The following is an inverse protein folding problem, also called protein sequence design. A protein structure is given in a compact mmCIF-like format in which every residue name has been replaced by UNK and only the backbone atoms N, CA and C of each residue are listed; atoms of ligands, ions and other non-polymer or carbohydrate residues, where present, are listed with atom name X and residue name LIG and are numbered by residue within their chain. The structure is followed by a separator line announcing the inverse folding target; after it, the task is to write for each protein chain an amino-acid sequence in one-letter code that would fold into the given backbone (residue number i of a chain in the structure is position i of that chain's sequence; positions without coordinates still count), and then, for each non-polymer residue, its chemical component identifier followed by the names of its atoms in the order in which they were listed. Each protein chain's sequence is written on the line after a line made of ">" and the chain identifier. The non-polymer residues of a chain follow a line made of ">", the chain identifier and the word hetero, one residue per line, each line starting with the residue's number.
data_IF_551450886945
#
_entry.id   IF_551450886945
#
_cell.length_a   1.000
_cell.length_b   1.000
_cell.length_c   1.000
_cell.angle_alpha   90.00
_cell.angle_beta   90.00
_cell.angle_gamma   90.00
#
_symmetry.space_group_name_H-M   'P 1'
#
loop_
_entity.id
_entity.type
_entity.pdbx_description
1 polymer ?
#
# COMPACT_ATOMS: atom_id res chain seq x y z
N UNK A 1 6.68 -1.58 -18.40
CA UNK A 1 7.65 -0.61 -18.27
C UNK A 1 8.66 0.05 -17.55
N UNK A 2 9.82 0.41 -17.52
CA UNK A 2 10.89 0.67 -17.00
C UNK A 2 10.57 2.61 -16.69
N UNK A 3 10.94 2.23 -15.19
CA UNK A 3 10.78 3.51 -14.00
C UNK A 3 12.32 3.59 -13.25
N UNK A 4 12.69 5.17 -12.82
CA UNK A 4 13.26 5.37 -12.52
C UNK A 4 12.73 6.36 -10.94
N UNK A 5 12.80 5.73 -9.88
CA UNK A 5 11.92 6.20 -8.73
C UNK A 5 12.80 6.78 -8.08
N UNK A 6 12.63 7.92 -6.95
CA UNK A 6 13.62 8.91 -6.89
C UNK A 6 12.46 9.38 -5.02
N UNK A 7 12.93 8.99 -4.01
CA UNK A 7 12.11 9.20 -2.54
C UNK A 7 13.50 9.69 -1.88
N UNK A 8 12.69 10.98 -1.61
CA UNK A 8 13.46 12.01 -0.21
C UNK A 8 12.29 12.45 0.51
N UNK A 9 12.95 12.07 1.59
CA UNK A 9 12.19 12.54 3.19
C UNK A 9 13.68 13.22 4.03
N UNK A 10 13.29 14.54 4.34
CA UNK A 10 14.13 15.58 5.47
C UNK A 10 13.48 16.26 6.20
N UNK A 11 13.53 15.46 7.68
CA UNK A 11 13.39 16.12 8.86
C UNK A 11 14.52 17.59 8.94
N UNK A 12 13.68 17.91 9.92
CA UNK A 12 14.43 19.23 10.22
C UNK A 12 13.80 19.55 11.60
N UNK A 13 14.64 19.12 12.94
CA UNK A 13 14.12 19.58 14.13
C UNK A 13 14.47 20.63 14.99
N UNK A 14 13.52 21.30 15.29
CA UNK A 14 13.41 22.42 16.15
C UNK A 14 14.69 22.47 17.39
N UNK A 15 15.05 21.31 17.78
CA UNK A 15 16.30 20.96 18.67
C UNK A 15 16.89 19.96 18.32
N UNK A 16 18.24 19.96 18.39
CA UNK A 16 19.07 19.21 18.41
C UNK A 16 18.89 17.02 18.57
N UNK A 17 18.19 15.95 17.92
CA UNK A 17 17.80 14.94 18.30
C UNK A 17 18.72 14.38 18.96
N UNK A 18 19.09 14.12 20.29
CA UNK A 18 20.02 13.12 20.84
C UNK A 18 20.39 11.73 20.03
N UNK A 19 19.15 10.92 19.73
CA UNK A 19 19.65 10.31 19.26
C UNK A 19 17.91 9.54 18.38
N UNK A 20 18.44 8.58 17.27
CA UNK A 20 16.99 8.28 16.09
C UNK A 20 17.55 7.30 15.58
N UNK A 21 16.17 6.16 15.62
CA UNK A 21 16.32 4.91 14.82
C UNK A 21 14.78 4.80 14.65
N UNK A 22 15.28 4.35 13.54
CA UNK A 22 14.23 4.04 12.41
C UNK A 22 14.60 3.00 11.21
N UNK A 23 13.10 2.43 11.49
CA UNK A 23 13.08 1.73 9.80
C UNK A 23 12.29 2.07 8.30
N UNK A 24 12.93 1.72 7.42
CA UNK A 24 12.25 2.17 6.10
C UNK A 24 11.78 1.13 5.19
N UNK A 25 10.51 1.14 4.61
CA UNK A 25 10.08 0.01 3.47
C UNK A 25 9.63 1.17 1.68
N UNK A 26 11.36 1.38 1.97
CA UNK A 26 11.48 1.76 0.67
C UNK A 26 11.86 1.65 -0.65
N UNK A 27 12.31 0.29 -0.74
CA UNK A 27 13.09 -0.49 -1.49
C UNK A 27 11.77 -1.31 -2.25
N UNK A 28 11.84 -0.79 -3.82
CA UNK A 28 10.45 -1.75 -4.29
C UNK A 28 10.70 -3.12 -4.27
N UNK A 29 9.46 -3.95 -3.97
CA UNK A 29 10.14 -5.87 -4.23
C UNK A 29 9.96 -6.20 -5.45
N UNK A 30 10.95 -6.82 -5.85
CA UNK A 30 10.77 -7.87 -7.25
C UNK A 30 10.02 -8.91 -7.30
N UNK A 31 9.20 -9.32 -8.04
CA UNK A 31 7.92 -10.27 -8.19
C UNK A 31 7.47 -10.44 -9.78
N UNK A 32 6.51 -11.40 -9.81
CA UNK A 32 6.29 -11.80 -11.43
C UNK A 32 6.12 -10.73 -12.08
N UNK A 33 5.66 -9.48 -12.15
CA UNK A 33 5.14 -8.73 -12.59
C UNK A 33 6.27 -7.46 -12.35
N UNK A 34 7.17 -7.30 -12.04
CA UNK A 34 8.43 -6.30 -11.23
C UNK A 34 9.85 -6.66 -11.06
N UNK A 35 10.27 -5.94 -11.60
CA UNK A 35 11.78 -6.15 -11.19
C UNK A 35 12.37 -5.36 -11.11
N UNK A 36 13.35 -5.13 -9.56
CA UNK A 36 14.09 -3.73 -9.24
C UNK A 36 16.02 -4.19 -9.84
N UNK A 37 15.76 -3.71 -11.00
CA UNK A 37 17.36 -3.42 -11.30
C UNK A 37 18.77 -3.18 -10.82
N UNK A 38 18.44 -1.75 -9.72
CA UNK A 38 19.06 -1.13 -8.96
C UNK A 38 18.38 -0.62 -8.47
N UNK A 39 19.21 -0.43 -6.78
CA UNK A 39 18.57 0.72 -6.07
C UNK A 39 20.29 1.03 -5.27
N UNK A 40 19.89 2.71 -4.51
CA UNK A 40 20.57 3.10 -3.41
C UNK A 40 19.99 3.75 -2.58
N UNK A 41 20.22 3.77 -1.42
CA UNK A 41 19.41 4.36 -0.53
C UNK A 41 20.85 5.47 0.31
N UNK A 42 20.73 6.96 0.82
CA UNK A 42 21.50 7.26 1.19
C UNK A 42 20.74 8.09 2.36
N UNK A 43 21.29 8.14 3.81
CA UNK A 43 21.00 8.25 4.83
C UNK A 43 21.82 9.27 5.52
N UNK A 44 21.65 10.79 5.60
CA UNK A 44 22.38 11.73 6.37
C UNK A 44 21.86 12.52 7.84
N UNK A 45 22.95 12.35 9.05
CA UNK A 45 23.84 11.82 8.90
C UNK A 45 24.43 10.55 8.46
N UNK A 46 25.48 10.11 7.76
CA UNK A 46 26.00 9.08 7.41
C UNK A 46 26.40 8.04 8.58
N UNK A 47 25.20 6.64 8.47
CA UNK A 47 25.77 5.79 9.73
C UNK A 47 25.07 4.30 9.35
N UNK A 48 25.79 3.71 9.62
CA UNK A 48 24.99 2.00 9.25
C UNK A 48 24.02 1.43 8.79
N UNK A 49 23.43 1.25 7.79
CA UNK A 49 22.52 0.95 7.36
C UNK A 49 22.10 -0.93 7.31
N UNK A 50 21.21 -1.12 7.99
CA UNK A 50 21.57 -2.60 8.31
C UNK A 50 19.53 -3.05 7.47
N UNK A 51 19.77 -4.45 7.12
CA UNK A 51 18.49 -4.87 6.55
C UNK A 51 18.14 -6.36 6.46
N UNK A 52 16.65 -6.03 6.44
CA UNK A 52 16.39 -8.01 6.82
C UNK A 52 15.11 -7.66 6.01
N UNK A 53 14.44 -9.25 5.54
CA UNK A 53 13.01 -9.30 5.69
C UNK A 53 12.15 -9.53 6.21
N UNK A 54 10.68 -8.87 6.04
CA UNK A 54 10.04 -8.94 7.37
C UNK A 54 9.05 -10.20 6.89
N UNK A 55 8.53 -10.74 7.83
CA UNK A 55 7.53 -11.58 7.84
C UNK A 55 6.34 -11.58 6.30
N UNK A 56 5.85 -10.11 5.97
CA UNK A 56 5.40 -10.45 4.63
C UNK A 56 6.09 -10.63 3.53
N UNK A 57 7.71 -10.55 3.67
CA UNK A 57 8.26 -10.21 2.48
C UNK A 57 8.69 -8.88 2.20
N UNK A 58 8.83 -7.96 2.74
CA UNK A 58 9.01 -6.65 2.52
C UNK A 58 10.55 -6.41 2.57
N UNK A 59 11.19 -5.80 2.13
CA UNK A 59 12.64 -5.24 2.70
C UNK A 59 12.97 -4.29 3.37
N UNK A 60 12.92 -4.65 4.06
CA UNK A 60 12.85 -3.41 5.72
C UNK A 60 14.75 -3.01 5.44
N UNK A 61 14.68 -1.55 5.51
CA UNK A 61 16.35 -1.55 5.57
C UNK A 61 16.27 -0.40 7.09
N UNK A 62 17.18 -0.67 8.13
CA UNK A 62 16.85 0.13 9.23
C UNK A 62 18.37 1.00 9.95
N UNK A 63 18.67 1.54 10.68
CA UNK A 63 19.68 2.75 11.00
C UNK A 63 18.98 2.88 12.20
N UNK A 64 20.56 3.36 13.35
CA UNK A 64 20.33 4.24 14.45
C UNK A 64 21.71 5.70 14.35
N UNK A 65 21.05 6.35 14.74
CA UNK A 65 22.04 7.47 14.89
C UNK A 65 22.39 7.82 16.70
N UNK A 66 22.89 7.69 16.57
CA UNK A 66 23.31 7.60 18.34
C UNK A 66 24.07 8.78 18.91
N UNK A 67 23.72 10.01 17.88
CA UNK A 67 24.58 10.92 17.99
C UNK A 67 23.63 12.63 18.03
N UNK A 68 23.59 13.46 18.51
CA UNK A 68 23.50 14.79 18.19
C UNK A 68 23.54 15.23 16.96
N UNK A 69 22.45 15.54 16.53
CA UNK A 69 21.75 16.11 14.76
C UNK A 69 20.56 16.99 15.05
N UNK A 70 20.47 17.95 13.99
CA UNK A 70 19.39 18.73 13.62
C UNK A 70 18.89 18.45 12.49
N UNK A 71 19.16 17.84 11.43
CA UNK A 71 18.84 17.39 10.69
C UNK A 71 18.69 16.23 9.91
N UNK A 72 17.87 14.73 9.50
CA UNK A 72 17.91 13.82 8.76
C UNK A 72 17.40 13.90 7.57
N UNK A 73 18.48 13.07 7.01
CA UNK A 73 17.73 13.27 4.75
C UNK A 73 17.56 11.75 4.82
N UNK A 74 16.62 11.40 3.92
CA UNK A 74 16.89 10.18 3.50
C UNK A 74 16.79 10.36 2.21
N UNK A 75 17.18 9.48 1.11
CA UNK A 75 17.21 9.80 -0.32
C UNK A 75 17.46 8.35 -0.87
N UNK A 76 15.82 7.82 -1.05
CA UNK A 76 16.42 6.37 -1.90
C UNK A 76 16.03 6.10 -3.13
N UNK A 77 16.55 5.94 -4.35
CA UNK A 77 16.89 5.86 -5.68
C UNK A 77 16.17 4.41 -5.77
N UNK A 78 15.43 3.78 -7.43
CA UNK A 78 15.50 2.80 -7.45
C UNK A 78 15.45 2.77 -9.19
N UNK A 79 15.69 1.54 -9.98
CA UNK A 79 15.26 1.35 -11.30
C UNK A 79 14.91 0.44 -11.01
N UNK A 80 13.34 0.22 -11.57
CA UNK A 80 12.24 -0.76 -12.13
C UNK A 80 12.17 -0.69 -12.96
N UNK A 81 11.67 -2.08 -13.64
CA UNK A 81 10.84 -2.86 -14.48
C UNK A 81 9.71 -3.34 -14.25
N UNK A 82 8.48 -2.91 -14.89
CA UNK A 82 7.65 -3.94 -15.02
C UNK A 82 6.82 -4.17 -15.71
N UNK A 83 5.93 -5.45 -16.15
CA UNK A 83 5.24 -6.13 -16.65
C UNK A 83 3.64 -5.84 -16.42
N UNK A 84 2.66 -5.95 -17.34
CA UNK A 84 1.39 -6.56 -17.46
C UNK A 84 1.28 -7.40 -16.43
N UNK A 85 0.24 -7.44 -15.74
CA UNK A 85 -0.65 -8.21 -14.63
C UNK A 85 -1.14 -9.28 -15.08
N UNK A 86 -0.46 -10.48 -14.36
CA UNK A 86 -1.12 -11.79 -15.23
C UNK A 86 -2.45 -11.75 -15.45
N UNK A 87 -3.32 -12.85 -16.11
CA UNK A 87 -4.79 -12.93 -16.53
C UNK A 87 -5.08 -13.69 -15.08
N UNK A 88 -6.28 -13.11 -14.89
CA UNK A 88 -7.48 -13.45 -14.03
C UNK A 88 -8.33 -14.14 -14.83
N UNK A 89 -8.20 -14.64 -16.50
CA UNK A 89 -9.30 -15.63 -16.71
C UNK A 89 -9.92 -16.87 -15.82
N UNK A 90 -8.59 -17.87 -15.45
CA UNK A 90 -8.96 -18.76 -14.62
C UNK A 90 -9.28 -19.39 -13.39
N UNK A 91 -10.07 -17.33 -12.57
CA UNK A 91 -10.87 -17.73 -11.60
C UNK A 91 -12.25 -16.69 -12.04
N UNK A 92 -12.51 -15.95 -13.57
CA UNK A 92 -13.76 -15.53 -13.57
C UNK A 92 -15.18 -16.79 -14.00
N UNK A 93 -14.84 -17.75 -13.46
CA UNK A 93 -16.33 -18.57 -13.02
C UNK A 93 -16.55 -19.11 -11.67
N UNK A 94 -15.71 -18.67 -10.86
CA UNK A 94 -15.06 -19.38 -9.43
C UNK A 94 -16.12 -18.18 -8.82
N UNK A 95 -16.66 -19.04 -8.23
CA UNK A 95 -17.23 -17.90 -6.44
C UNK A 95 -16.67 -17.62 -5.32
N UNK A 96 -17.17 -16.80 -5.06
CA UNK A 96 -16.93 -16.19 -3.68
C UNK A 96 -16.52 -17.46 -3.11
N UNK A 97 -17.48 -18.31 -2.64
CA UNK A 97 -17.96 -19.47 -1.77
C UNK A 97 -16.39 -20.50 -2.52
N UNK A 98 -16.18 -20.97 -3.57
CA UNK A 98 -15.32 -21.61 -3.80
C UNK A 98 -14.12 -21.26 -3.87
N UNK A 99 -13.51 -19.65 -4.07
CA UNK A 99 -12.75 -19.02 -3.73
C UNK A 99 -11.87 -19.30 -2.20
N UNK A 100 -13.21 -19.14 -1.39
CA UNK A 100 -12.80 -19.51 -0.08
C UNK A 100 -12.25 -20.43 0.27
N UNK A 101 -12.99 -21.83 0.01
CA UNK A 101 -12.85 -23.18 0.08
C UNK A 101 -11.22 -23.68 -0.42
N UNK A 102 -10.98 -23.09 -2.06
CA UNK A 102 -9.63 -23.31 -2.36
C UNK A 102 -8.68 -22.75 -1.64
N UNK A 103 -8.81 -21.27 -1.33
CA UNK A 103 -7.59 -20.77 -0.47
C UNK A 103 -7.23 -21.23 0.68
N UNK A 104 -8.50 -21.48 1.53
CA UNK A 104 -8.38 -21.76 3.19
C UNK A 104 -7.73 -22.95 2.94
N UNK A 105 -7.40 -23.72 2.07
CA UNK A 105 -6.83 -25.36 2.03
C UNK A 105 -5.26 -25.02 1.45
N UNK A 106 -5.11 -24.39 0.76
CA UNK A 106 -4.05 -23.66 0.02
C UNK A 106 -2.68 -23.21 0.70
N UNK A 107 -3.35 -22.28 1.24
CA UNK A 107 -2.70 -21.28 2.17
C UNK A 107 -2.80 -20.74 3.16
N UNK A 108 -1.97 -21.45 4.68
CA UNK A 108 -1.87 -20.52 5.98
C UNK A 108 -1.81 -19.07 5.65
N UNK A 109 -0.80 -18.59 5.45
CA UNK A 109 -0.60 -17.10 5.08
C UNK A 109 -1.83 -16.31 4.86
N UNK A 110 -2.77 -16.69 4.16
CA UNK A 110 -3.47 -16.20 3.36
C UNK A 110 -4.67 -15.81 5.00
N UNK A 111 -4.59 -16.38 6.14
CA UNK A 111 -5.23 -16.89 7.07
C UNK A 111 -5.10 -15.02 7.43
N UNK A 112 -3.93 -14.68 7.70
CA UNK A 112 -3.17 -13.46 8.56
C UNK A 112 -3.74 -12.46 7.87
N UNK A 113 -3.77 -12.64 6.22
CA UNK A 113 -4.98 -11.14 5.42
C UNK A 113 -6.40 -11.31 5.72
N UNK A 114 -6.99 -12.26 6.66
CA UNK A 114 -8.03 -12.15 6.50
C UNK A 114 -8.37 -11.45 8.52
N UNK A 115 -7.76 -11.60 8.69
CA UNK A 115 -7.53 -11.16 10.50
C UNK A 115 -7.86 -9.19 10.33
N UNK A 116 -8.60 -9.29 11.43
CA UNK A 116 -8.64 -7.64 11.71
C UNK A 116 -7.53 -6.86 11.71
N UNK A 117 -7.52 -5.81 12.03
CA UNK A 117 -6.00 -4.90 12.46
C UNK A 117 -7.07 -3.70 12.81
N UNK A 118 -6.32 -2.65 13.76
CA UNK A 118 -7.11 -1.31 14.61
C UNK A 118 -7.15 -0.64 13.29
N UNK A 119 -6.71 -0.43 12.25
CA UNK A 119 -7.03 0.04 11.03
C UNK A 119 -7.86 -0.49 10.06
N UNK A 120 -8.02 -1.75 10.06
CA UNK A 120 -9.25 -2.81 9.27
C UNK A 120 -10.19 -3.35 10.07
N UNK A 121 -10.71 -3.02 11.05
CA UNK A 121 -12.04 -3.40 11.86
C UNK A 121 -12.87 -4.36 10.92
N UNK A 122 -12.95 -5.82 11.25
CA UNK A 122 -13.93 -6.52 10.43
C UNK A 122 -15.01 -6.77 11.54
N UNK A 123 -16.27 -6.45 10.88
CA UNK A 123 -17.21 -6.89 12.18
C UNK A 123 -18.89 -6.35 12.01
N UNK A 124 -19.46 -5.55 12.48
CA UNK A 124 -20.99 -6.06 12.97
C UNK A 124 -21.18 -4.03 11.70
N UNK A 125 -20.66 -3.04 12.02
CA UNK A 125 -20.64 -2.28 10.96
C UNK A 125 -20.75 -2.24 9.79
N UNK A 126 -19.76 -2.74 8.85
CA UNK A 126 -19.98 -3.51 7.77
C UNK A 126 -20.32 -4.72 7.19
N UNK A 127 -21.46 -5.09 8.38
CA UNK A 127 -21.89 -6.69 8.09
C UNK A 127 -22.80 -6.23 6.96
N UNK A 128 -23.88 -4.86 6.82
CA UNK A 128 -24.79 -4.23 5.78
C UNK A 128 -23.88 -4.50 4.70
N UNK A 129 -23.02 -3.54 4.36
CA UNK A 129 -22.20 -3.31 3.46
C UNK A 129 -21.44 -5.10 2.63
N UNK A 130 -20.98 -5.54 3.47
CA UNK A 130 -20.43 -7.23 3.37
C UNK A 130 -21.71 -7.81 2.54
N UNK A 131 -22.92 -7.37 3.31
CA UNK A 131 -24.14 -8.71 2.65
C UNK A 131 -24.31 -7.58 1.24
N UNK A 132 -24.64 -6.22 0.89
CA UNK A 132 -24.28 -6.03 -0.48
C UNK A 132 -23.16 -6.41 -1.73
N UNK A 133 -22.42 -6.93 -1.21
CA UNK A 133 -21.26 -6.96 -2.18
C UNK A 133 -21.07 -8.22 -2.56
N UNK A 134 -20.95 -8.98 -0.99
CA UNK A 134 -20.11 -10.30 -0.98
C UNK A 134 -21.14 -11.45 -0.78
N UNK A 135 -22.06 -11.94 -2.06
CA UNK A 135 -22.50 -13.14 -2.07
C UNK A 135 -21.46 -14.36 -2.06
N UNK A 136 -21.57 -15.70 -1.88
CA UNK A 136 -21.32 -16.78 -1.91
C UNK A 136 -21.79 -17.09 -3.43
N UNK A 137 -22.39 -16.93 -3.90
CA UNK A 137 -22.78 -17.64 -5.38
C UNK A 137 -22.33 -16.22 -6.25
N UNK A 138 -21.87 -15.54 -5.98
CA UNK A 138 -21.57 -14.44 -7.07
C UNK A 138 -20.06 -14.65 -7.45
N UNK A 139 -19.54 -14.46 -8.75
CA UNK A 139 -18.05 -14.67 -8.87
C UNK A 139 -17.64 -13.43 -8.20
N UNK A 140 -16.01 -14.15 -7.85
CA UNK A 140 -14.66 -13.12 -7.04
C UNK A 140 -14.61 -12.19 -7.57
N UNK A 141 -14.30 -11.93 -8.74
CA UNK A 141 -13.81 -11.10 -9.73
C UNK A 141 -14.86 -10.09 -9.89
N UNK A 142 -15.60 -10.28 -10.25
CA UNK A 142 -16.91 -9.51 -10.69
C UNK A 142 -17.25 -8.60 -9.09
N UNK A 143 -17.53 -9.55 -8.35
CA UNK A 143 -17.79 -9.30 -6.95
C UNK A 143 -16.45 -7.73 -6.75
N UNK A 144 -14.96 -8.25 -6.82
CA UNK A 144 -14.00 -7.32 -6.09
C UNK A 144 -13.93 -5.75 -6.92
N UNK A 145 -14.37 -6.60 -8.28
CA UNK A 145 -14.35 -5.04 -9.05
C UNK A 145 -15.67 -4.24 -8.92
N UNK A 146 -16.96 -5.14 -8.77
CA UNK A 146 -18.18 -4.51 -7.96
C UNK A 146 -17.51 -3.37 -6.72
N UNK A 147 -16.51 -3.57 -6.57
CA UNK A 147 -16.70 -3.02 -4.64
C UNK A 147 -15.57 -2.15 -5.09
N UNK A 148 -14.47 -2.15 -5.92
CA UNK A 148 -13.35 -1.07 -6.45
C UNK A 148 -14.17 0.24 -7.05
N UNK A 149 -15.24 0.02 -8.08
CA UNK A 149 -16.23 0.75 -8.52
C UNK A 149 -16.86 1.59 -7.61
N UNK A 150 -17.84 0.84 -6.35
CA UNK A 150 -18.07 1.51 -5.43
C UNK A 150 -17.88 2.76 -4.61
N UNK A 151 -16.62 2.11 -4.17
CA UNK A 151 -15.66 2.75 -3.61
C UNK A 151 -15.38 4.13 -4.33
N UNK A 152 -14.55 4.04 -5.45
CA UNK A 152 -14.72 4.79 -6.23
C UNK A 152 -15.46 5.98 -6.53
N UNK A 153 -16.69 5.58 -6.88
CA UNK A 153 -18.10 6.57 -6.62
C UNK A 153 -18.50 7.19 -5.47
N UNK A 154 -18.79 6.34 -4.60
CA UNK A 154 -18.82 7.27 -3.65
C UNK A 154 -17.69 8.36 -2.30
N UNK A 155 -17.14 7.89 -2.50
CA UNK A 155 -16.28 8.46 -1.79
C UNK A 155 -15.01 8.97 -2.57
N UNK A 156 -15.02 10.85 -1.77
CA UNK A 156 -14.54 12.17 -2.58
C UNK A 156 -13.24 11.85 -2.23
N UNK A 157 -11.68 12.09 -3.11
CA UNK A 157 -11.33 12.00 -2.53
C UNK A 157 -10.28 13.64 -2.06
N UNK A 158 -9.73 14.01 -0.82
CA UNK A 158 -9.87 15.12 -0.28
C UNK A 158 -8.20 14.57 0.15
N UNK A 159 -7.13 15.47 -0.16
CA UNK A 159 -6.48 15.60 0.72
C UNK A 159 -6.39 16.24 1.96
N UNK A 160 -5.49 15.91 3.20
CA UNK A 160 -5.80 16.66 4.66
C UNK A 160 -7.20 16.27 5.46
N UNK A 161 -8.33 15.51 4.68
CA UNK A 161 -9.41 15.57 5.10
C UNK A 161 -9.27 14.11 6.29
N UNK A 162 -8.31 13.67 6.10
CA UNK A 162 -8.19 12.65 7.56
C UNK A 162 -6.50 12.15 7.66
N UNK A 163 -6.57 11.61 8.84
CA UNK A 163 -4.87 10.96 8.91
C UNK A 163 -4.64 9.81 9.29
N UNK A 164 -3.66 9.20 9.40
CA UNK A 164 -3.38 8.14 9.62
C UNK A 164 -3.76 7.12 10.88
N UNK A 165 -4.08 8.08 11.94
CA UNK A 165 -4.91 8.18 13.36
C UNK A 165 -6.71 8.03 12.90
N UNK A 166 -7.51 8.15 12.13
CA UNK A 166 -8.74 8.22 11.64
C UNK A 166 -9.13 6.75 11.63
N UNK A 167 -10.12 6.93 12.65
CA UNK A 167 -10.90 5.50 12.61
C UNK A 167 -11.38 5.17 11.44
N UNK A 168 -11.72 3.81 10.93
CA UNK A 168 -12.59 3.70 9.82
C UNK A 168 -13.93 4.24 9.64
N UNK A 169 -14.22 4.11 10.67
CA UNK A 169 -15.99 4.44 10.78
C UNK A 169 -16.40 6.10 10.45
N UNK A 170 -15.97 6.39 10.59
CA UNK A 170 -15.33 8.06 10.28
C UNK A 170 -15.35 8.31 8.75
N UNK A 171 -14.41 7.67 8.26
CA UNK A 171 -14.36 7.33 6.93
C UNK A 171 -16.10 7.39 6.21
N UNK A 172 -16.10 6.01 6.38
CA UNK A 172 -17.33 5.59 6.30
C UNK A 172 -18.41 6.54 6.15
N UNK A 173 -18.38 7.44 7.25
CA UNK A 173 -19.63 8.23 7.51
C UNK A 173 -19.64 9.65 6.84
N UNK A 174 -18.21 10.10 6.54
CA UNK A 174 -17.30 11.16 5.63
C UNK A 174 -17.77 11.48 4.31
N UNK A 175 -17.65 9.87 4.04
CA UNK A 175 -17.24 9.41 2.41
C UNK A 175 -15.80 10.35 1.66
N UNK A 176 -15.14 10.86 2.32
CA UNK A 176 -13.63 11.57 2.22
C UNK A 176 -12.55 11.16 2.85
N UNK A 177 -11.30 11.40 2.21
CA UNK A 177 -9.92 10.77 2.06
C UNK A 177 -9.28 10.20 1.18
N UNK A 178 -8.16 9.72 1.34
CA UNK A 178 -7.10 9.54 0.72
C UNK A 178 -7.05 8.22 0.20
N UNK A 179 -6.15 7.46 -0.81
CA UNK A 179 -5.89 6.59 -1.17
C UNK A 179 -5.98 5.06 0.27
N UNK A 180 -5.14 5.80 0.94
CA UNK A 180 -5.11 5.25 2.33
C UNK A 180 -6.17 4.33 2.92
N UNK A 181 -7.02 5.44 2.90
CA UNK A 181 -8.32 5.15 3.55
C UNK A 181 -9.43 4.37 2.86
N UNK A 182 -9.46 4.33 1.34
CA UNK A 182 -9.99 3.84 0.66
C UNK A 182 -9.55 2.40 0.37
N UNK A 183 -8.10 2.06 0.55
CA UNK A 183 -7.73 0.93 0.16
C UNK A 183 -8.18 -0.07 1.73
N UNK A 184 -8.08 0.79 2.80
CA UNK A 184 -8.53 0.32 4.32
C UNK A 184 -9.88 0.08 4.38
N UNK A 185 -11.19 1.00 3.32
CA UNK A 185 -12.59 0.15 3.33
C UNK A 185 -12.96 -1.07 2.67
N UNK A 186 -11.54 -1.13 1.59
CA UNK A 186 -12.19 -2.26 0.56
C UNK A 186 -11.28 -3.35 1.14
N UNK A 187 -10.35 -3.27 2.08
CA UNK A 187 -9.82 -4.21 2.94
C UNK A 187 -10.92 -4.85 3.87
N UNK A 188 -11.09 -4.11 4.63
CA UNK A 188 -12.59 -4.53 5.75
C UNK A 188 -13.74 -4.51 5.33
N UNK A 189 -14.37 -4.46 4.26
CA UNK A 189 -15.45 -5.22 3.52
C UNK A 189 -14.59 -6.67 3.14
N UNK A 190 -13.67 -6.23 2.30
CA UNK A 190 -13.31 -7.78 1.58
C UNK A 190 -13.02 -9.33 2.63
N UNK A 191 -12.25 -8.50 3.93
CA UNK A 191 -11.93 -9.23 5.11
C UNK A 191 -13.07 -9.75 6.23
N UNK A 192 -14.44 -9.05 5.94
CA UNK A 192 -15.66 -9.41 6.72
C UNK A 192 -16.29 -10.72 5.90
N UNK A 193 -16.24 -10.74 4.55
CA UNK A 193 -16.34 -11.36 3.38
C UNK A 193 -15.35 -12.60 3.69
N UNK A 194 -14.45 -12.73 4.25
CA UNK A 194 -13.06 -13.78 4.28
C UNK A 194 -12.76 -13.94 3.20
N UNK A 195 -12.61 -13.17 2.85
CA UNK A 195 -11.52 -12.89 1.35
C UNK A 195 -10.66 -12.45 1.79
N UNK A 196 -8.99 -12.91 1.75
CA UNK A 196 -8.40 -12.95 2.09
C UNK A 196 -7.44 -11.79 1.13
N UNK A 197 -7.16 -10.30 1.46
CA UNK A 197 -6.98 -9.05 0.88
C UNK A 197 -5.63 -8.50 1.84
N UNK A 198 -4.47 -7.87 0.97
CA UNK A 198 -3.48 -7.12 1.84
C UNK A 198 -3.57 -5.71 1.43
N UNK A 199 -2.96 -4.83 1.80
CA UNK A 199 -2.71 -3.74 1.91
C UNK A 199 -1.53 -3.29 1.29
N UNK A 200 -1.28 -2.70 0.27
CA UNK A 200 -0.04 -2.38 -0.63
C UNK A 200 0.36 -1.27 -1.19
N UNK A 201 1.54 -0.42 -0.38
CA UNK A 201 1.84 0.79 -0.40
C UNK A 201 3.05 0.63 -1.49
N UNK A 202 3.26 1.89 -2.34
CA UNK A 202 3.81 1.91 -3.40
C UNK A 202 3.86 3.24 -4.31
N UNK A 203 4.42 3.46 -5.67
CA UNK A 203 4.36 4.09 -6.58
C UNK A 203 3.50 4.47 -7.68
N UNK A 204 2.86 5.62 -8.30
CA UNK A 204 1.73 5.60 -9.04
C UNK A 204 2.08 6.84 -10.33
N UNK A 205 2.88 5.98 -11.60
CA UNK A 205 3.22 7.13 -12.41
C UNK A 205 1.75 7.98 -12.75
N UNK A 206 2.13 9.26 -12.48
CA UNK A 206 0.83 9.99 -12.37
C UNK A 206 -0.01 10.57 -13.74
N UNK A 207 0.65 10.59 -14.92
CA UNK A 207 0.41 10.50 -16.04
C UNK A 207 1.38 10.02 -17.32
N UNK A 208 0.25 9.12 -18.41
CA UNK A 208 0.96 8.41 -19.04
C UNK A 208 1.31 9.46 -20.28
N UNK A 209 2.58 9.57 -20.72
CA UNK A 209 2.97 10.65 -21.61
C UNK A 209 2.48 10.32 -22.84
N UNK A 210 2.05 8.95 -23.30
CA UNK A 210 1.35 8.48 -24.37
C UNK A 210 0.23 8.43 -24.68
N UNK A 211 -0.12 8.47 -23.82
CA UNK A 211 -2.47 8.84 -23.64
C UNK A 211 -3.01 9.62 -23.27
N UNK A 212 -3.72 10.79 -24.16
CA UNK A 212 -4.22 11.89 -23.30
C UNK A 212 -5.28 11.47 -21.91
N UNK A 213 -5.56 12.50 -21.53
CA UNK A 213 -6.27 12.28 -19.92
C UNK A 213 -6.37 10.82 -18.97
N UNK A 214 -5.07 10.04 -19.33
CA UNK A 214 -4.44 9.61 -18.16
C UNK A 214 -4.06 10.00 -16.75
N UNK A 215 -4.44 10.89 -16.69
CA UNK A 215 -3.67 11.38 -15.03
C UNK A 215 -4.69 10.14 -14.06
N UNK A 216 -3.67 9.88 -12.95
CA UNK A 216 -3.81 9.12 -12.23
C UNK A 216 -3.95 10.11 -10.66
N UNK A 217 -4.68 9.97 -9.52
CA UNK A 217 -4.85 10.35 -8.19
C UNK A 217 -3.87 9.70 -7.58
N UNK A 218 -3.01 10.12 -6.51
CA UNK A 218 -2.39 9.52 -5.60
C UNK A 218 -1.24 9.32 -5.79
N UNK A 219 -0.67 10.59 -6.57
CA UNK A 219 1.36 10.73 -6.99
C UNK A 219 1.78 11.67 -6.30
N UNK A 220 1.17 12.38 -4.96
CA UNK A 220 1.97 13.31 -4.45
C UNK A 220 3.53 12.85 -3.30
N UNK A 221 3.35 11.48 -2.78
CA UNK A 221 4.56 10.83 -1.72
C UNK A 221 4.62 9.33 -1.61
N UNK A 222 3.46 8.85 -2.07
CA UNK A 222 3.00 7.62 -1.98
C UNK A 222 1.57 7.11 -2.80
N UNK A 223 1.28 5.82 -3.08
CA UNK A 223 -0.33 5.63 -3.56
C UNK A 223 -0.28 4.03 -2.88
N UNK A 224 -1.55 3.53 -2.62
CA UNK A 224 -2.07 2.66 -1.88
C UNK A 224 -3.05 2.01 -2.86
N UNK A 225 -3.04 0.81 -2.28
CA UNK A 225 -4.18 0.02 -3.19
C UNK A 225 -4.31 -1.32 -2.45
N UNK A 226 -5.34 -2.16 -2.89
CA UNK A 226 -5.35 -3.52 -2.41
C UNK A 226 -4.87 -4.80 -3.43
N UNK A 227 -4.46 -5.61 -2.61
CA UNK A 227 -4.47 -6.73 -3.39
C UNK A 227 -5.27 -8.54 -2.83
N UNK A 228 -6.14 -8.88 -3.59
CA UNK A 228 -6.73 -9.84 -3.55
C UNK A 228 -6.21 -11.35 -3.42
N UNK A 229 -6.29 -12.17 -2.53
CA UNK A 229 -5.81 -13.27 -2.70
C UNK A 229 -6.77 -14.27 -3.69
N UNK A 230 -6.28 -14.63 -4.61
CA UNK A 230 -7.45 -15.53 -5.81
C UNK A 230 -7.13 -16.93 -5.81
N UNK A 231 -7.55 -18.24 -5.82
CA UNK A 231 -6.93 -19.50 -5.91
C UNK A 231 -5.67 -19.99 -6.64
N UNK A 232 -5.02 -20.58 -6.25
CA UNK A 232 -3.65 -20.55 -6.81
C UNK A 232 -2.64 -19.73 -6.04
N UNK A 233 -2.83 -19.20 -5.04
CA UNK A 233 -2.16 -18.33 -4.25
C UNK A 233 -1.56 -17.07 -4.90
N UNK A 234 -2.10 -16.68 -5.93
CA UNK A 234 -2.16 -15.13 -6.85
C UNK A 234 -2.36 -14.74 -6.12
N UNK A 235 -1.92 -13.07 -6.14
CA UNK A 235 -2.28 -11.95 -5.59
C UNK A 235 -2.90 -11.03 -6.75
N UNK A 236 -4.38 -10.41 -6.90
CA UNK A 236 -4.45 -9.40 -7.59
C UNK A 236 -4.83 -8.14 -7.09
N UNK A 237 -4.53 -7.19 -8.04
CA UNK A 237 -4.18 -5.99 -7.59
C UNK A 237 -5.18 -4.84 -8.21
N UNK A 238 -6.43 -4.55 -7.11
CA UNK A 238 -7.30 -2.89 -7.28
C UNK A 238 -6.63 -1.92 -6.90
N UNK A 239 -6.90 -0.47 -7.33
CA UNK A 239 -7.22 0.53 -7.29
C UNK A 239 -8.36 1.06 -7.17
N UNK A 240 -8.92 1.08 -6.12
CA UNK A 240 -10.21 2.04 -5.43
C UNK A 240 -10.34 3.55 -5.83
N UNK A 241 -8.99 4.22 -6.00
CA UNK A 241 -8.48 5.60 -5.73
C UNK A 241 -8.94 5.65 -7.27
N UNK A 242 -8.48 5.02 -8.25
CA UNK A 242 -8.58 5.07 -9.71
C UNK A 242 -9.89 4.13 -10.15
N UNK A 243 -10.49 3.66 -9.33
CA UNK A 243 -10.92 2.77 -10.03
C UNK A 243 -10.37 1.93 -11.59
N UNK A 244 -8.92 0.87 -11.34
CA UNK A 244 -8.63 0.28 -12.07
C UNK A 244 -7.76 -0.92 -11.82
N UNK A 245 -7.94 -1.96 -12.49
CA UNK A 245 -6.81 -3.00 -11.96
C UNK A 245 -4.92 -2.70 -12.02
N UNK A 246 -4.50 -2.87 -10.74
CA UNK A 246 -3.12 -2.34 -10.78
C UNK A 246 -2.27 -3.12 -11.73
N UNK A 247 -1.71 -2.20 -13.01
CA UNK A 247 -1.13 -2.29 -14.14
C UNK A 247 0.36 -1.60 -14.20
N UNK A 248 1.27 -1.45 -15.10
CA UNK A 248 2.42 -1.59 -15.13
C UNK A 248 3.11 -0.14 -14.84
N UNK A 249 1.78 0.67 -14.57
CA UNK A 249 2.20 1.72 -14.01
C UNK A 249 2.30 2.00 -12.20
N UNK A 250 1.69 0.96 -11.73
CA UNK A 250 2.00 0.93 -10.61
C UNK A 250 3.80 0.11 -9.70
N UNK A 251 4.43 0.76 -9.43
CA UNK A 251 5.23 0.28 -8.58
C UNK A 251 5.09 -0.39 -7.00
N UNK A 252 5.10 -1.30 -6.82
CA UNK A 252 5.37 -2.06 -5.46
C UNK A 252 6.25 -2.14 -4.53
N UNK A 253 6.25 -1.42 -3.13
CA UNK A 253 7.07 -1.51 -2.41
C UNK A 253 7.18 -2.32 -1.47
N UNK A 254 6.00 -2.23 -0.66
CA UNK A 254 5.86 -3.29 0.48
C UNK A 254 4.44 -3.93 0.71
N UNK A 255 3.64 -5.03 0.89
CA UNK A 255 2.23 -5.24 1.21
C UNK A 255 2.39 -5.47 3.10
N UNK A 256 1.10 -6.10 3.06
CA UNK A 256 0.89 -6.02 4.76
C UNK A 256 -0.25 -5.93 4.87
N UNK A 257 -1.27 -5.91 6.14
CA UNK A 257 -2.00 -6.06 6.68
C UNK A 257 -3.17 -4.92 6.71
N UNK A 258 -2.30 -3.96 6.67
CA UNK A 258 -2.80 -2.58 6.87
C UNK A 258 -1.77 -1.54 6.47
N UNK A 259 -1.62 -0.46 6.72
CA UNK A 259 -0.88 1.06 6.45
C UNK A 259 0.23 0.65 7.50
N UNK A 260 0.11 0.52 8.37
CA UNK A 260 1.27 0.32 9.69
C UNK A 260 2.23 -0.97 9.40
N UNK A 261 1.93 -2.07 8.72
CA UNK A 261 2.50 -2.45 8.05
C UNK A 261 3.87 -2.28 7.35
N UNK A 262 3.17 -1.58 6.69
CA UNK A 262 3.66 -1.01 5.19
C UNK A 262 4.38 0.71 5.37
N UNK A 263 4.46 0.83 6.11
CA UNK A 263 4.95 2.33 6.11
C UNK A 263 6.14 2.70 6.21
N UNK A 264 6.12 3.62 4.85
CA UNK A 264 7.36 3.97 4.15
C UNK A 264 8.62 4.42 4.97
N UNK A 265 8.19 5.04 6.45
CA UNK A 265 9.51 5.15 7.38
C UNK A 265 8.55 5.06 8.34
N UNK A 266 9.20 4.28 9.30
CA UNK A 266 9.05 4.36 11.04
C UNK A 266 9.64 4.32 11.83
N UNK A 267 10.09 5.24 12.84
CA UNK A 267 11.37 5.98 13.62
C UNK A 267 10.50 6.73 14.80
N UNK A 268 11.50 6.34 15.64
CA UNK A 268 11.44 7.46 17.07
C UNK A 268 12.94 8.18 17.32
N UNK A 269 12.91 9.27 18.02
CA UNK A 269 13.99 10.26 18.24
C UNK A 269 13.65 10.52 19.90
N UNK A 270 15.06 10.86 20.17
CA UNK A 270 14.54 11.43 21.89
C UNK A 270 15.02 13.18 21.19
N UNK A 271 14.32 14.00 21.51
CA UNK A 271 14.29 15.42 21.30
C UNK A 271 13.43 16.30 22.01
N UNK A 272 12.92 17.31 21.70
CA UNK A 272 11.44 18.10 21.47
C UNK A 272 10.60 17.78 20.43
N UNK A 273 9.59 17.43 20.29
CA UNK A 273 8.80 17.05 19.64
C UNK A 273 8.49 17.75 18.08
N UNK A 274 8.68 19.08 18.39
CA UNK A 274 8.53 19.88 17.14
C UNK A 274 9.83 19.70 16.29
N UNK A 275 8.95 19.18 14.89
CA UNK A 275 9.77 18.94 13.75
C UNK A 275 8.89 19.63 12.35
N UNK A 276 9.55 19.63 11.40
CA UNK A 276 9.53 19.62 9.64
C UNK A 276 10.14 18.26 9.18
N UNK A 277 8.65 18.08 8.57
CA UNK A 277 8.62 16.78 7.38
C UNK A 277 8.44 17.38 6.15
N UNK A 278 9.35 17.63 4.76
CA UNK A 278 9.39 17.06 3.54
C UNK A 278 9.65 15.84 2.89
N UNK A 279 8.69 15.62 2.94
CA UNK A 279 8.91 14.34 1.78
C UNK A 279 8.42 14.94 0.08
N UNK A 280 9.36 14.14 -0.79
CA UNK A 280 9.23 14.56 -2.28
C UNK A 280 9.72 12.92 -2.81
N UNK A 281 8.23 12.98 -3.74
CA UNK A 281 8.69 11.83 -4.76
C UNK A 281 8.59 12.38 -6.36
N UNK A 282 9.87 11.20 -6.69
CA UNK A 282 9.46 11.79 -8.63
C UNK A 282 9.66 10.42 -8.85
N UNK A 283 9.16 10.19 -10.09
CA UNK A 283 8.89 8.76 -10.66
C UNK A 283 8.99 9.33 -12.31
N UNK A 284 10.07 8.54 -12.96
CA UNK A 284 9.90 9.14 -14.52
C UNK A 284 10.20 7.61 -15.12
N UNK A 285 9.48 7.58 -16.50
CA UNK A 285 9.51 6.77 -17.23
C UNK A 285 10.92 6.74 -18.02
N UNK A 286 11.59 5.57 -18.54
CA UNK A 286 12.72 5.68 -19.16
C UNK A 286 12.79 5.01 -20.70
#
# INVERSE_FOLDING_TARGET
>A
MRFSVSHKTFYKYAQPASESVAELRLCPMSGPCQIVQSRKLLVEPEVPVGSFEDYWGNSVEYFAIPFRHTTLKIASSSMVETSPQESVEYCEDVTVAEARQIIARSSLKAIDYRRPTRLVPVGKVLRCLNRRFISSNAYIIETALSLNEWIYKNFEYVPGATDVSTPLEKVLEMRKGVCQDFAHVMLSILRTGGIPARYVSGYIEHVDPTQPNSELVGAAASHAWVEINLPGDRWWGLDPTNNQVVGERHIKVAAGRDYHDVAPFRGTFRGVTQQNLDVAVEIKRK
#
